data_IF_848108008396
#
_entry.id   IF_848108008396
#
_cell.length_a   1.000
_cell.length_b   1.000
_cell.length_c   1.000
_cell.angle_alpha   90.00
_cell.angle_beta   90.00
_cell.angle_gamma   90.00
#
_symmetry.space_group_name_H-M   'P 1'
#
loop_
_entity.id
_entity.type
_entity.pdbx_description
1 polymer ?
#
# COMPACT_ATOMS: atom_id res chain seq x y z
N UNK A 1 -2.74 17.98 -14.98
CA UNK A 1 -3.06 16.15 -14.81
C UNK A 1 -2.22 16.39 -13.40
N UNK A 2 -1.42 16.86 -13.11
CA UNK A 2 -0.59 16.14 -11.87
C UNK A 2 -1.54 16.29 -10.65
N UNK A 3 -2.33 17.51 -10.41
CA UNK A 3 -3.36 17.00 -9.52
C UNK A 3 -4.32 15.79 -9.39
N UNK A 4 -4.35 15.53 -10.55
CA UNK A 4 -5.58 14.42 -10.71
C UNK A 4 -4.85 13.06 -10.12
N UNK A 5 -3.49 12.91 -10.30
CA UNK A 5 -2.72 11.73 -10.79
C UNK A 5 -2.89 11.54 -8.94
N UNK A 6 -2.31 12.99 -8.30
CA UNK A 6 -2.31 13.01 -6.51
C UNK A 6 -3.55 12.14 -6.08
N UNK A 7 -4.92 12.76 -6.71
CA UNK A 7 -6.12 12.60 -5.84
C UNK A 7 -6.03 11.37 -6.27
N UNK A 8 -5.99 10.65 -6.89
CA UNK A 8 -5.81 8.85 -7.33
C UNK A 8 -4.70 8.09 -6.47
N UNK A 9 -3.62 8.57 -5.97
CA UNK A 9 -2.99 8.16 -5.42
C UNK A 9 -3.61 8.24 -3.52
N UNK A 10 -3.85 9.75 -3.50
CA UNK A 10 -4.70 9.35 -2.02
C UNK A 10 -5.72 8.60 -1.69
N UNK A 11 -6.86 8.46 -3.20
CA UNK A 11 -7.96 7.64 -3.11
C UNK A 11 -7.47 6.09 -3.34
N UNK A 12 -6.57 6.10 -3.21
CA UNK A 12 -5.98 4.58 -3.10
C UNK A 12 -5.45 4.11 -2.08
N UNK A 13 -4.23 5.50 -1.46
CA UNK A 13 -3.63 5.40 -0.48
C UNK A 13 -5.09 4.92 0.85
N UNK A 14 -5.85 5.75 0.84
CA UNK A 14 -7.47 5.45 1.83
C UNK A 14 -7.66 3.92 1.76
N UNK A 15 -8.14 3.65 0.48
CA UNK A 15 -8.39 2.38 0.04
C UNK A 15 -7.44 1.33 0.60
N UNK A 16 -6.26 0.95 0.45
CA UNK A 16 -5.14 0.42 0.67
C UNK A 16 -5.56 0.32 2.52
N UNK A 17 -5.70 1.60 2.97
CA UNK A 17 -5.34 1.93 4.89
C UNK A 17 -7.00 1.19 5.18
N UNK A 18 -7.75 1.25 4.93
CA UNK A 18 -9.10 0.73 4.70
C UNK A 18 -8.63 -1.27 4.99
N UNK A 19 -8.19 -1.32 3.92
CA UNK A 19 -8.33 -3.17 3.77
C UNK A 19 -7.18 -3.29 4.65
N UNK A 20 -6.10 -2.94 5.19
CA UNK A 20 -5.67 -3.08 6.25
C UNK A 20 -5.95 -3.29 7.72
N UNK A 21 -7.01 -2.30 7.94
CA UNK A 21 -7.66 -2.32 9.16
C UNK A 21 -8.69 -3.90 9.30
N UNK A 22 -9.28 -3.69 7.54
CA UNK A 22 -10.48 -4.89 7.84
C UNK A 22 -9.22 -6.36 8.18
N UNK A 23 -8.34 -6.49 7.43
CA UNK A 23 -7.14 -7.47 7.57
C UNK A 23 -6.96 -7.74 9.25
N UNK A 24 -6.80 -6.57 9.73
CA UNK A 24 -6.72 -6.82 11.16
C UNK A 24 -7.75 -7.61 11.99
N UNK A 25 -9.40 -6.60 11.84
CA UNK A 25 -10.27 -7.31 12.24
C UNK A 25 -10.64 -8.76 12.15
N UNK A 26 -10.54 -9.12 10.90
CA UNK A 26 -10.24 -10.19 10.21
C UNK A 26 -9.52 -11.78 11.30
N UNK A 27 -8.84 -10.94 11.25
CA UNK A 27 -7.69 -11.85 12.15
C UNK A 27 -8.35 -12.24 13.77
N UNK A 28 -8.39 -10.86 14.54
CA UNK A 28 -9.28 -10.38 15.80
C UNK A 28 -10.48 -11.71 16.05
N UNK A 29 -11.42 -11.58 14.80
CA UNK A 29 -12.43 -12.25 14.57
C UNK A 29 -11.84 -14.14 14.89
N UNK A 30 -11.08 -14.26 13.92
CA UNK A 30 -10.35 -15.68 13.78
C UNK A 30 -9.73 -16.56 15.26
N UNK A 31 -9.31 -15.25 15.69
CA UNK A 31 -8.55 -15.38 17.26
C UNK A 31 -9.76 -15.70 18.55
N UNK A 32 -10.87 -15.27 17.73
CA UNK A 32 -12.09 -15.27 18.92
C UNK A 32 -13.25 -16.75 18.66
N UNK A 33 -12.95 -17.27 17.69
CA UNK A 33 -13.74 -18.29 16.81
C UNK A 33 -13.36 -19.52 18.00
N UNK A 34 -14.67 -19.80 18.46
CA UNK A 34 -14.53 -21.02 20.16
C UNK A 34 -13.97 -22.00 19.39
N UNK A 35 -14.65 -21.97 17.96
CA UNK A 35 -14.89 -23.23 17.10
C UNK A 35 -13.63 -24.14 16.19
N UNK A 36 -12.71 -22.93 16.40
CA UNK A 36 -11.09 -23.19 15.94
C UNK A 36 -10.40 -23.98 17.08
N UNK A 37 -9.65 -24.60 17.09
CA UNK A 37 -8.34 -25.01 17.71
C UNK A 37 -7.54 -23.44 18.04
N UNK A 38 -6.79 -23.96 19.26
CA UNK A 38 -6.55 -22.84 19.44
C UNK A 38 -5.03 -22.11 18.48
N UNK A 39 -4.13 -23.57 18.28
CA UNK A 39 -3.12 -23.37 17.17
C UNK A 39 -3.60 -23.04 15.75
N UNK A 40 -4.80 -23.50 15.62
CA UNK A 40 -5.05 -23.21 14.07
C UNK A 40 -5.59 -21.45 13.74
N UNK A 41 -6.48 -21.01 14.97
CA UNK A 41 -6.73 -19.77 15.21
C UNK A 41 -5.53 -19.18 15.36
N UNK A 42 -4.49 -19.11 15.98
CA UNK A 42 -3.08 -18.52 16.05
C UNK A 42 -2.52 -18.82 14.59
N UNK A 43 -2.32 -19.36 14.09
CA UNK A 43 -1.45 -19.96 12.70
C UNK A 43 -2.12 -18.94 11.40
N UNK A 44 -3.49 -19.11 11.82
CA UNK A 44 -4.50 -18.08 10.18
C UNK A 44 -4.65 -16.82 10.45
N UNK A 45 -4.68 -16.39 12.09
CA UNK A 45 -4.48 -14.83 12.34
C UNK A 45 -3.25 -14.44 11.99
N UNK A 46 -2.30 -15.06 12.22
CA UNK A 46 -0.92 -14.74 12.35
C UNK A 46 -0.39 -14.08 10.74
N UNK A 47 -1.37 -15.18 9.69
CA UNK A 47 -0.82 -14.98 8.21
C UNK A 47 -1.77 -13.46 7.83
N UNK A 48 -3.14 -13.51 8.20
CA UNK A 48 -3.72 -12.40 8.05
C UNK A 48 -3.04 -10.74 8.25
N UNK A 49 -2.31 -11.32 10.00
CA UNK A 49 -1.52 -9.80 10.27
C UNK A 49 -0.47 -9.39 9.63
N UNK A 50 0.16 -10.48 9.22
CA UNK A 50 1.39 -10.60 8.33
C UNK A 50 0.90 -9.52 7.54
N UNK A 51 -0.03 -9.90 6.24
CA UNK A 51 -0.47 -9.48 5.17
C UNK A 51 -0.82 -7.97 5.33
N UNK A 52 -1.82 -8.12 6.57
CA UNK A 52 -1.99 -6.44 6.65
C UNK A 52 -0.96 -5.71 6.98
N UNK A 53 0.33 -5.74 7.66
CA UNK A 53 1.30 -5.30 8.15
C UNK A 53 2.00 -5.21 6.69
N UNK A 54 2.26 -5.93 5.91
CA UNK A 54 2.98 -5.68 4.49
C UNK A 54 1.87 -4.68 3.49
N UNK A 55 0.68 -4.51 4.23
CA UNK A 55 -0.41 -3.42 3.49
C UNK A 55 0.53 -2.25 3.52
N UNK A 56 0.70 -2.18 5.13
CA UNK A 56 0.99 -0.92 5.89
C UNK A 56 2.19 -0.46 5.48
N UNK A 57 3.27 -1.32 4.89
CA UNK A 57 4.74 -1.07 4.36
C UNK A 57 4.22 -0.10 3.11
N UNK A 58 3.48 -0.66 2.27
CA UNK A 58 3.23 -0.16 1.17
C UNK A 58 2.40 1.11 1.25
N UNK A 59 1.78 1.21 2.07
CA UNK A 59 1.06 2.74 2.26
C UNK A 59 1.82 3.75 2.66
N UNK A 60 2.78 3.47 3.79
CA UNK A 60 3.87 4.11 3.92
C UNK A 60 4.79 4.71 2.95
N UNK A 61 5.19 4.21 2.31
CA UNK A 61 6.41 4.03 0.91
C UNK A 61 5.13 5.03 -0.26
N UNK A 62 4.20 4.66 -0.60
CA UNK A 62 3.11 5.47 -1.53
C UNK A 62 3.15 7.07 -0.70
N UNK A 63 2.69 7.25 0.45
CA UNK A 63 2.86 8.57 0.98
C UNK A 63 4.22 9.00 0.70
N UNK A 64 5.28 8.91 1.24
CA UNK A 64 6.62 9.02 1.23
C UNK A 64 6.88 9.66 -0.38
N UNK A 65 6.39 8.80 -1.41
CA UNK A 65 6.63 9.12 -2.75
C UNK A 65 5.74 10.03 -3.38
N UNK A 66 4.48 10.40 -2.77
CA UNK A 66 3.93 11.19 -2.90
C UNK A 66 4.37 12.60 -2.57
N UNK A 67 4.77 12.39 -1.12
CA UNK A 67 4.97 13.70 -0.57
C UNK A 67 6.48 14.13 -1.76
N UNK A 68 7.39 13.17 -1.99
CA UNK A 68 8.11 13.82 -2.70
C UNK A 68 8.16 14.14 -4.07
N UNK A 69 7.16 13.37 -4.58
CA UNK A 69 6.32 14.75 -5.91
C UNK A 69 6.19 15.71 -5.36
N UNK A 70 5.07 15.87 -4.52
CA UNK A 70 4.76 17.33 -4.40
C UNK A 70 5.22 18.43 -4.34
N UNK A 71 6.62 17.87 -3.21
CA UNK A 71 7.75 18.73 -3.01
C UNK A 71 8.30 19.46 -4.12
N UNK A 72 8.60 18.29 -5.06
CA UNK A 72 9.13 18.67 -6.44
C UNK A 72 8.45 19.72 -7.32
N UNK A 73 6.87 19.49 -7.45
CA UNK A 73 6.56 20.15 -8.08
C UNK A 73 6.09 21.94 -7.36
N UNK A 74 6.48 21.73 -6.42
CA UNK A 74 6.91 23.03 -5.24
C UNK A 74 7.27 23.83 -5.92
N UNK A 75 8.55 23.81 -6.37
CA UNK A 75 9.74 24.18 -7.15
C UNK A 75 9.82 24.70 -8.53
N UNK A 76 8.63 23.44 -8.65
CA UNK A 76 8.89 23.96 -10.71
C UNK A 76 8.34 25.34 -11.32
N UNK A 77 9.12 26.12 -12.35
CA UNK A 77 8.44 27.17 -12.77
C UNK A 77 6.92 26.84 -13.03
N UNK A 78 6.20 28.27 -12.89
CA UNK A 78 4.61 28.39 -13.68
C UNK A 78 4.56 27.92 -14.91
N UNK A 79 5.82 27.62 -15.79
CA UNK A 79 5.39 27.58 -17.51
C UNK A 79 6.34 26.45 -17.51
N UNK A 80 6.19 25.32 -16.29
CA UNK A 80 6.88 23.99 -16.40
C UNK A 80 5.74 23.37 -17.49
N UNK A 81 6.37 22.56 -18.10
CA UNK A 81 5.06 21.71 -19.31
C UNK A 81 4.79 20.40 -18.21
N UNK A 82 3.37 19.77 -18.65
CA UNK A 82 3.09 18.32 -17.92
C UNK A 82 3.94 17.44 -18.34
N UNK A 83 5.24 17.44 -19.20
CA UNK A 83 5.58 15.92 -19.31
C UNK A 83 7.15 16.04 -18.12
N UNK A 84 7.47 16.92 -17.60
CA UNK A 84 8.22 17.20 -16.22
C UNK A 84 7.41 16.51 -15.08
N UNK A 85 6.49 16.61 -14.87
CA UNK A 85 5.41 16.34 -13.82
C UNK A 85 5.37 14.66 -14.29
N UNK A 86 5.08 14.37 -15.50
CA UNK A 86 4.81 13.02 -15.71
C UNK A 86 6.15 11.89 -15.41
N UNK A 87 7.20 12.89 -15.85
CA UNK A 87 8.97 12.38 -15.28
C UNK A 87 9.53 11.76 -13.66
N UNK A 88 8.77 13.34 -13.10
CA UNK A 88 8.67 13.00 -11.62
C UNK A 88 7.81 11.62 -11.17
N UNK A 89 6.87 11.69 -11.71
CA UNK A 89 6.14 10.77 -11.08
C UNK A 89 6.49 9.16 -11.50
N UNK A 90 7.06 9.00 -12.79
CA UNK A 90 7.70 7.89 -13.68
C UNK A 90 8.54 7.81 -12.90
N UNK A 91 9.65 8.37 -11.88
CA UNK A 91 10.85 8.40 -11.28
C UNK A 91 10.62 7.89 -9.65
N UNK A 92 9.54 7.69 -9.71
CA UNK A 92 8.93 7.10 -8.05
C UNK A 92 8.67 5.46 -8.24
N UNK A 93 9.78 4.97 -7.10
CA UNK A 93 9.78 3.41 -6.50
C UNK A 93 9.12 3.26 -5.45
N UNK A 94 8.46 2.13 -5.65
CA UNK A 94 7.57 1.21 -4.89
C UNK A 94 8.82 0.01 -4.50
N UNK A 95 9.52 0.40 -3.28
CA UNK A 95 10.56 -1.13 -2.84
C UNK A 95 9.99 -2.17 -2.19
N UNK A 96 10.76 -3.10 -2.85
CA UNK A 96 10.02 -4.61 -2.18
C UNK A 96 9.85 -4.33 -0.54
N UNK A 97 8.72 -5.02 -0.10
CA UNK A 97 8.71 -5.17 1.27
C UNK A 97 9.62 -5.45 2.44
N UNK A 98 10.21 -4.32 3.37
CA UNK A 98 11.18 -3.93 4.10
C UNK A 98 11.54 -5.04 4.93
N UNK A 99 10.64 -6.25 5.03
CA UNK A 99 11.22 -7.91 5.92
C UNK A 99 11.23 -8.70 4.08
N UNK A 100 11.67 -9.11 3.86
CA UNK A 100 12.31 -9.98 2.73
C UNK A 100 11.82 -11.56 3.00
N UNK A 101 11.93 -11.58 4.64
CA UNK A 101 11.03 -13.20 4.78
C UNK A 101 9.69 -13.58 4.30
N UNK A 102 9.03 -12.06 4.16
CA UNK A 102 7.32 -11.89 4.33
C UNK A 102 7.02 -11.97 2.81
N UNK A 103 8.12 -11.05 1.96
CA UNK A 103 7.94 -11.26 0.57
C UNK A 103 7.06 -11.92 -0.71
N UNK A 104 7.18 -13.77 -0.05
CA UNK A 104 6.33 -14.56 -0.97
C UNK A 104 5.30 -14.99 -0.26
N UNK A 105 4.90 -14.83 1.19
CA UNK A 105 3.92 -14.95 1.78
C UNK A 105 2.15 -14.10 1.29
N UNK A 106 2.51 -12.87 0.53
CA UNK A 106 1.51 -11.91 0.08
C UNK A 106 1.10 -12.54 -0.96
N UNK A 107 -0.36 -13.19 -1.03
CA UNK A 107 -1.26 -13.69 -2.05
C UNK A 107 -0.68 -12.55 -3.07
N UNK A 108 -0.41 -12.82 -4.51
CA UNK A 108 -0.90 -12.14 -5.73
C UNK A 108 -2.48 -11.79 -5.32
N UNK A 109 -2.55 -10.51 -5.91
CA UNK A 109 -3.89 -10.22 -5.25
C UNK A 109 -4.41 -10.55 -6.09
N UNK A 110 -5.91 -11.16 -5.91
CA UNK A 110 -6.75 -12.06 -6.83
C UNK A 110 -7.20 -10.82 -7.94
N UNK A 111 -6.85 -9.61 -8.32
CA UNK A 111 -6.70 -8.98 -9.34
C UNK A 111 -5.39 -8.98 -9.72
N UNK A 112 -4.52 -9.19 -11.05
CA UNK A 112 -3.14 -9.24 -11.76
C UNK A 112 -3.25 -7.74 -12.00
N UNK A 113 -3.67 -6.69 -12.01
CA UNK A 113 -3.72 -5.30 -12.38
C UNK A 113 -2.24 -5.17 -11.49
N UNK A 114 -1.32 -4.42 -12.66
CA UNK A 114 0.26 -4.10 -11.73
C UNK A 114 -0.26 -3.19 -10.84
N UNK A 115 0.42 -2.98 -9.55
CA UNK A 115 0.01 -1.76 -9.37
C UNK A 115 0.83 -0.40 -9.63
N UNK A 116 -0.21 0.46 -9.35
CA UNK A 116 -0.24 1.49 -10.73
C UNK A 116 0.00 2.43 -9.84
N UNK A 117 1.11 2.89 -11.09
CA UNK A 117 2.34 4.37 -10.56
C UNK A 117 1.30 5.20 -11.50
#
# INVERSE_FOLDING_TARGET
MSLQRLARELDETARQTAGMVDGVTQALEVLADASLSPDMARREAARIIIGALQGQDRIEQRCHNMALAVRQFALLPPATSNAVYDEIWASLVLEELSVPALSGSASRGVHGEAELF
#
